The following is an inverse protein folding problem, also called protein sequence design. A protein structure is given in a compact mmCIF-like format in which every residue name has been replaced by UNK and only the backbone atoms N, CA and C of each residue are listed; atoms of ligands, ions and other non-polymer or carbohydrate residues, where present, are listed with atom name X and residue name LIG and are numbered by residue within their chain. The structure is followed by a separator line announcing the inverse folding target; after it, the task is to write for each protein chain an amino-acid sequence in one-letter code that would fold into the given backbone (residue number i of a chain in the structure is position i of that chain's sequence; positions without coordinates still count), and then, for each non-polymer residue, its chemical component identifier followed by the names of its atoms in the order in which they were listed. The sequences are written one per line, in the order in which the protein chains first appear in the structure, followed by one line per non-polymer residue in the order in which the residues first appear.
data_IF_087505546561
#
_entry.id   IF_087505546561
#
_cell.length_a   1.000
_cell.length_b   1.000
_cell.length_c   1.000
_cell.angle_alpha   90.00
_cell.angle_beta   90.00
_cell.angle_gamma   90.00
#
_symmetry.space_group_name_H-M   'P 1'
#
loop_
_entity.id
_entity.type
_entity.pdbx_description
1 polymer ?
#
# COMPACT_ATOMS: atom_id res chain seq x y z
N UNK A 1 -33.59 30.24 -22.23
CA UNK A 1 -32.87 31.78 -22.17
C UNK A 1 -32.81 31.70 -20.63
N UNK A 2 -32.51 31.62 -19.65
CA UNK A 2 -30.43 31.81 -19.57
C UNK A 2 -30.35 32.42 -18.55
N UNK A 3 -30.31 32.11 -17.16
CA UNK A 3 -29.87 32.43 -15.68
C UNK A 3 -28.46 32.81 -15.14
N UNK A 4 -28.20 34.01 -16.12
CA UNK A 4 -27.14 33.99 -15.51
C UNK A 4 -25.93 34.14 -14.04
N UNK A 5 -24.95 33.85 -14.08
CA UNK A 5 -24.01 33.78 -12.88
C UNK A 5 -23.96 35.03 -12.14
N UNK A 6 -23.74 34.63 -11.02
CA UNK A 6 -23.97 36.11 -10.11
C UNK A 6 -21.85 36.09 -9.83
N UNK A 7 -21.45 37.50 -9.87
CA UNK A 7 -20.15 37.81 -9.85
C UNK A 7 -19.55 37.79 -8.36
N UNK A 8 -18.45 36.99 -7.94
CA UNK A 8 -17.92 37.38 -6.60
C UNK A 8 -17.04 39.18 -6.17
N UNK A 9 -17.66 39.44 -5.48
CA UNK A 9 -17.28 41.13 -4.77
C UNK A 9 -15.21 40.93 -4.84
N UNK A 10 -14.98 41.76 -5.11
CA UNK A 10 -13.38 42.10 -4.34
C UNK A 10 -13.42 43.35 -4.04
N UNK A 11 -12.57 43.41 -2.26
CA UNK A 11 -12.46 44.15 -1.35
C UNK A 11 -10.84 44.90 -2.20
N UNK A 12 -11.47 46.06 -2.04
CA UNK A 12 -10.73 47.41 -2.41
C UNK A 12 -9.91 47.45 -1.46
N UNK A 13 -8.74 48.45 -1.50
CA UNK A 13 -7.73 49.45 -0.68
C UNK A 13 -8.49 50.26 -0.08
N UNK A 14 -7.87 50.83 1.21
CA UNK A 14 -8.30 52.01 1.73
C UNK A 14 -7.17 52.58 2.23
N UNK A 15 -6.33 53.77 1.69
CA UNK A 15 -5.51 54.25 2.21
C UNK A 15 -5.81 55.74 3.38
N UNK A 16 -4.89 56.07 4.28
CA UNK A 16 -4.54 57.58 4.47
C UNK A 16 -4.74 57.88 6.01
N UNK A 17 -3.80 58.09 6.80
CA UNK A 17 -3.41 58.73 7.74
C UNK A 17 -2.05 59.00 8.00
N UNK A 18 -1.29 60.24 8.13
CA UNK A 18 0.25 60.95 8.39
C UNK A 18 0.62 60.71 10.17
N UNK A 19 1.96 60.17 10.26
CA UNK A 19 2.86 61.30 10.70
C UNK A 19 3.93 60.92 10.89
N UNK A 20 5.12 61.33 10.40
CA UNK A 20 6.42 61.45 10.87
C UNK A 20 7.42 60.97 11.58
N UNK A 21 8.64 61.58 11.05
CA UNK A 21 10.15 61.22 11.78
C UNK A 21 10.94 60.31 11.22
N UNK A 22 11.75 60.81 9.84
CA UNK A 22 13.30 59.74 9.39
C UNK A 22 14.23 58.92 10.57
N UNK A 23 14.88 58.35 9.88
CA UNK A 23 15.95 58.45 9.86
C UNK A 23 16.66 56.99 9.01
N UNK A 24 17.29 57.17 7.92
CA UNK A 24 18.75 57.09 7.62
C UNK A 24 18.67 55.87 6.97
N UNK A 25 19.06 55.32 5.58
CA UNK A 25 19.66 54.85 4.64
C UNK A 25 20.88 55.47 4.64
N UNK A 26 22.23 54.75 4.15
CA UNK A 26 23.14 54.57 3.01
C UNK A 26 23.71 53.21 2.96
N UNK A 27 23.64 52.61 1.40
CA UNK A 27 24.46 51.32 1.50
C UNK A 27 25.39 53.00 0.30
N UNK A 28 26.55 52.71 -0.10
CA UNK A 28 26.93 52.74 -1.35
C UNK A 28 28.60 52.50 -1.68
N UNK A 29 28.99 52.00 -2.78
CA UNK A 29 29.84 50.38 -2.55
C UNK A 29 31.52 50.61 -3.24
N UNK A 30 32.42 50.14 -3.14
CA UNK A 30 33.68 49.69 -3.93
C UNK A 30 34.74 50.01 -3.38
N UNK A 31 35.80 48.96 -3.60
CA UNK A 31 37.05 48.36 -4.20
C UNK A 31 37.44 47.48 -3.48
N UNK A 32 37.27 46.42 -4.43
CA UNK A 32 38.93 45.67 -4.80
C UNK A 32 39.55 44.90 -3.55
N UNK A 33 40.08 44.08 -3.63
CA UNK A 33 41.22 43.29 -4.34
C UNK A 33 41.32 41.82 -3.30
N UNK A 34 41.50 40.66 -3.88
CA UNK A 34 42.06 39.54 -3.66
C UNK A 34 41.83 38.98 -2.29
N UNK A 35 41.14 37.83 -2.53
CA UNK A 35 41.72 36.25 -2.29
C UNK A 35 40.88 35.24 -3.24
N UNK A 36 41.65 34.34 -4.17
CA UNK A 36 40.30 33.57 -4.62
C UNK A 36 40.76 32.37 -3.76
N UNK A 37 39.84 31.41 -4.04
CA UNK A 37 39.39 29.59 -3.69
C UNK A 37 38.67 29.83 -2.22
N UNK A 38 37.92 28.55 -2.97
CA UNK A 38 37.18 27.98 -1.24
C UNK A 38 36.12 27.91 -1.26
N UNK A 39 34.69 27.75 -1.67
CA UNK A 39 33.75 27.55 -1.11
C UNK A 39 33.23 26.55 -1.89
N UNK A 40 33.55 25.11 -1.46
CA UNK A 40 33.07 23.38 -2.10
C UNK A 40 31.34 23.35 -1.54
N UNK A 41 30.62 22.79 -3.08
CA UNK A 41 29.45 22.67 -3.17
C UNK A 41 29.34 21.59 -2.24
N UNK A 42 28.64 21.85 -1.07
CA UNK A 42 28.50 20.66 -0.22
C UNK A 42 27.06 20.01 -0.49
N UNK A 43 27.76 19.08 -1.67
CA UNK A 43 26.45 18.10 -1.77
C UNK A 43 26.10 17.32 -0.66
N UNK A 44 24.42 17.44 0.16
CA UNK A 44 24.04 17.03 1.39
C UNK A 44 23.37 15.59 0.75
N UNK A 45 24.04 14.47 1.27
CA UNK A 45 23.88 13.18 1.26
C UNK A 45 23.49 12.46 2.16
N UNK A 46 22.22 11.81 1.62
CA UNK A 46 21.80 11.29 3.04
C UNK A 46 22.15 9.49 2.80
N UNK A 47 21.78 8.83 4.19
CA UNK A 47 21.82 7.99 4.32
C UNK A 47 21.18 6.79 4.99
N UNK A 48 20.96 5.71 4.46
CA UNK A 48 19.74 4.99 5.15
C UNK A 48 20.74 3.52 5.32
N UNK A 49 21.28 2.92 6.28
CA UNK A 49 21.57 1.34 6.47
C UNK A 49 20.26 0.40 6.05
N UNK A 50 20.42 -1.03 5.06
CA UNK A 50 19.22 -2.25 5.53
C UNK A 50 19.49 -2.59 6.37
N UNK A 51 18.30 -3.10 6.90
CA UNK A 51 18.24 -3.81 8.29
C UNK A 51 18.80 -5.30 8.08
N UNK A 52 20.06 -5.74 8.66
CA UNK A 52 20.25 -6.93 8.54
C UNK A 52 20.11 -8.62 9.34
N UNK A 53 19.35 -8.53 10.33
CA UNK A 53 18.94 -9.33 11.21
C UNK A 53 18.67 -10.68 11.00
N UNK A 54 17.54 -10.49 9.59
CA UNK A 54 17.09 -11.15 8.89
C UNK A 54 17.99 -12.03 7.98
N UNK A 55 19.29 -11.70 7.61
CA UNK A 55 20.15 -12.17 6.72
C UNK A 55 20.53 -14.01 7.11
N UNK A 56 20.43 -14.32 8.29
CA UNK A 56 20.88 -15.16 8.40
C UNK A 56 19.58 -16.50 9.00
N UNK A 57 18.27 -15.53 8.93
CA UNK A 57 17.45 -16.45 9.65
C UNK A 57 16.71 -17.92 8.40
N UNK A 58 16.34 -18.32 8.92
CA UNK A 58 15.72 -19.97 8.06
C UNK A 58 14.39 -19.58 7.25
N UNK A 59 13.77 -18.77 7.72
CA UNK A 59 12.46 -17.98 7.06
C UNK A 59 12.62 -16.87 6.53
N UNK A 60 11.87 -16.83 5.12
CA UNK A 60 12.18 -15.47 4.55
C UNK A 60 11.11 -15.06 3.67
N UNK A 61 10.70 -14.22 3.57
CA UNK A 61 9.78 -13.52 2.38
C UNK A 61 10.00 -13.04 0.94
N UNK A 62 10.54 -13.33 0.42
CA UNK A 62 11.48 -13.40 -0.69
C UNK A 62 10.31 -13.07 -1.97
N UNK A 63 10.19 -11.36 -2.35
CA UNK A 63 8.86 -11.30 -3.11
C UNK A 63 9.46 -11.27 -4.85
N UNK A 64 11.23 -11.19 -5.27
CA UNK A 64 11.45 -10.33 -5.97
C UNK A 64 13.13 -10.75 -5.92
N UNK A 65 13.81 -10.80 -7.09
CA UNK A 65 15.12 -10.35 -7.44
C UNK A 65 15.45 -8.97 -8.18
N UNK A 66 16.19 -8.17 -7.92
CA UNK A 66 16.79 -7.16 -8.11
C UNK A 66 18.24 -6.94 -8.58
N UNK A 67 18.57 -6.59 -9.77
CA UNK A 67 19.75 -6.49 -10.32
C UNK A 67 20.43 -4.87 -9.84
N UNK A 68 21.43 -5.25 -9.40
CA UNK A 68 22.14 -3.50 -9.88
C UNK A 68 23.16 -3.56 -10.71
N UNK A 69 22.72 -2.57 -11.64
CA UNK A 69 23.70 -2.09 -12.77
C UNK A 69 24.67 -0.65 -12.22
N UNK A 70 25.21 -0.23 -13.32
CA UNK A 70 26.76 0.66 -13.09
C UNK A 70 27.46 0.42 -11.79
N UNK A 71 27.76 -0.55 -11.82
CA UNK A 71 28.89 -1.11 -10.44
C UNK A 71 29.95 -0.42 -10.52
N UNK A 72 30.42 0.85 -9.80
CA UNK A 72 32.06 1.13 -9.28
C UNK A 72 32.25 0.10 -8.01
N UNK A 73 33.14 -0.89 -8.62
CA UNK A 73 33.81 -1.57 -7.66
C UNK A 73 35.11 -1.40 -7.07
N UNK A 74 35.50 -1.69 -5.99
CA UNK A 74 36.88 -1.39 -5.12
C UNK A 74 37.64 -2.08 -5.48
N UNK A 75 38.55 -2.16 -5.69
CA UNK A 75 39.73 -3.27 -5.82
C UNK A 75 40.01 -4.21 -4.90
N UNK A 76 39.68 -3.59 -3.54
CA UNK A 76 39.69 -4.52 -2.04
C UNK A 76 38.43 -5.46 -1.83
N UNK A 77 37.45 -4.91 -2.73
CA UNK A 77 36.25 -6.23 -3.19
C UNK A 77 36.25 -6.82 -4.40
N UNK A 78 37.03 -6.97 -4.79
CA UNK A 78 37.86 -8.00 -6.14
C UNK A 78 38.41 -9.03 -4.98
N UNK A 79 39.71 -8.75 -4.49
CA UNK A 79 40.44 -9.33 -3.99
C UNK A 79 40.25 -10.33 -2.55
N UNK A 80 38.97 -9.72 -1.76
CA UNK A 80 38.37 -10.49 -0.94
C UNK A 80 36.88 -11.34 -1.69
N UNK A 81 36.48 -11.18 -2.94
CA UNK A 81 35.67 -11.96 -3.36
C UNK A 81 36.80 -13.52 -4.19
N UNK A 82 37.26 -13.41 -4.25
CA UNK A 82 38.71 -14.43 -4.72
C UNK A 82 39.49 -14.99 -3.28
N UNK A 83 39.06 -14.66 -2.16
CA UNK A 83 39.81 -15.16 -1.22
C UNK A 83 38.87 -15.84 -0.47
N UNK A 84 37.24 -15.64 -0.20
CA UNK A 84 35.88 -15.72 0.20
C UNK A 84 35.10 -15.38 -0.57
N UNK A 85 34.23 -16.15 -0.97
CA UNK A 85 32.99 -16.32 -1.98
C UNK A 85 31.54 -15.48 -0.99
N UNK A 86 31.88 -16.20 0.39
CA UNK A 86 30.95 -15.94 1.35
C UNK A 86 31.06 -14.39 2.32
N UNK A 87 32.05 -13.72 2.10
CA UNK A 87 32.79 -12.55 2.76
C UNK A 87 31.44 -12.01 3.18
N UNK A 88 30.06 -11.44 2.74
CA UNK A 88 29.49 -10.95 2.28
C UNK A 88 28.70 -10.84 3.61
N UNK A 89 28.68 -12.19 4.14
CA UNK A 89 27.76 -12.41 5.39
C UNK A 89 28.31 -12.43 6.78
N UNK A 90 29.60 -11.72 6.93
CA UNK A 90 30.39 -11.18 7.78
C UNK A 90 29.74 -9.59 8.41
N UNK A 91 29.59 -9.80 9.67
CA UNK A 91 28.64 -8.85 9.96
C UNK A 91 29.84 -7.36 9.70
N UNK A 92 31.03 -7.52 9.74
CA UNK A 92 31.60 -5.92 9.29
C UNK A 92 31.00 -5.47 8.19
N UNK A 93 30.08 -6.24 7.06
CA UNK A 93 29.63 -5.76 6.17
C UNK A 93 27.98 -5.40 5.97
N UNK A 94 27.67 -4.14 5.75
CA UNK A 94 26.26 -3.78 5.07
C UNK A 94 26.14 -3.08 3.73
N UNK A 95 24.35 -3.20 3.37
CA UNK A 95 24.19 -2.18 2.65
C UNK A 95 23.46 -0.97 3.47
N UNK A 96 23.98 -0.13 2.36
CA UNK A 96 22.90 1.70 2.45
C UNK A 96 22.45 2.29 1.66
N UNK A 97 21.67 2.76 1.29
CA UNK A 97 21.31 3.45 0.23
C UNK A 97 21.74 4.83 0.19
N UNK A 98 22.61 5.57 -0.09
CA UNK A 98 22.76 6.96 -0.57
C UNK A 98 21.82 7.32 -1.27
N UNK A 99 21.24 8.34 -0.62
CA UNK A 99 20.40 9.64 -1.95
C UNK A 99 20.65 11.00 -1.84
N UNK A 100 20.86 11.48 -3.14
CA UNK A 100 21.19 12.96 -3.16
C UNK A 100 20.21 13.99 -3.07
N UNK A 101 20.58 15.01 -2.48
CA UNK A 101 19.38 16.16 -2.77
C UNK A 101 18.23 16.30 -1.66
N UNK A 102 18.04 14.99 -0.40
CA UNK A 102 16.89 15.16 0.43
C UNK A 102 17.17 15.38 1.81
N UNK A 103 16.34 16.17 2.36
CA UNK A 103 16.28 17.23 3.33
C UNK A 103 15.84 16.53 4.28
N UNK A 104 14.64 15.75 4.73
CA UNK A 104 14.28 14.91 5.53
C UNK A 104 13.56 13.70 5.15
N UNK A 105 14.04 12.84 6.47
CA UNK A 105 13.78 11.24 6.11
C UNK A 105 11.95 10.77 6.01
N UNK A 106 11.35 12.05 6.69
CA UNK A 106 9.56 11.23 6.87
C UNK A 106 8.94 11.01 5.54
N UNK A 107 9.48 11.95 4.73
CA UNK A 107 8.87 12.02 3.33
C UNK A 107 10.03 12.43 2.16
N UNK A 108 10.04 10.79 2.32
CA UNK A 108 10.79 10.67 0.64
C UNK A 108 10.57 10.86 -0.50
N UNK A 109 10.45 12.06 -0.95
CA UNK A 109 9.33 12.58 -2.57
C UNK A 109 10.34 11.25 -3.49
N UNK A 110 9.41 11.12 -4.28
CA UNK A 110 9.90 10.18 -5.63
C UNK A 110 11.06 11.05 -6.36
N UNK A 111 12.57 10.62 -6.02
CA UNK A 111 13.20 10.79 -6.42
C UNK A 111 14.03 10.32 -7.89
N UNK A 112 14.61 10.55 -9.14
CA UNK A 112 15.10 10.25 -10.21
C UNK A 112 15.90 9.11 -9.63
N UNK A 113 15.59 7.65 -10.56
CA UNK A 113 16.58 6.71 -10.38
C UNK A 113 18.17 7.23 -10.01
N UNK A 114 18.08 8.37 -10.63
CA UNK A 114 19.94 8.40 -11.03
C UNK A 114 20.46 9.51 -9.41
N UNK A 115 19.46 9.69 -8.71
CA UNK A 115 19.88 10.39 -7.55
C UNK A 115 19.97 8.97 -6.50
N UNK A 116 19.28 8.02 -6.46
CA UNK A 116 19.75 6.82 -5.59
C UNK A 116 20.84 5.68 -6.08
N UNK A 117 21.56 5.82 -4.75
CA UNK A 117 22.46 4.70 -4.59
C UNK A 117 22.41 3.67 -3.44
N UNK A 118 22.88 2.33 -4.46
CA UNK A 118 23.22 1.31 -3.11
C UNK A 118 24.34 1.05 -3.02
N UNK A 119 25.08 1.19 -1.70
CA UNK A 119 26.44 1.19 -1.50
C UNK A 119 26.52 -0.16 -0.35
N UNK A 120 27.56 -0.72 -1.20
CA UNK A 120 27.90 -2.14 -0.51
C UNK A 120 28.88 -1.54 0.60
N UNK A 121 29.12 -1.84 2.07
CA UNK A 121 30.34 -0.78 3.23
C UNK A 121 30.68 -2.00 4.23
N UNK A 122 32.19 -1.89 4.23
CA UNK A 122 32.41 -2.41 5.28
C UNK A 122 32.84 -1.54 6.62
N UNK A 123 31.94 -1.81 7.49
CA UNK A 123 31.95 -1.11 9.03
C UNK A 123 33.13 -1.31 9.62
N UNK A 124 34.35 -0.14 9.44
CA UNK A 124 35.75 -0.13 10.26
C UNK A 124 35.29 0.88 11.79
N UNK A 125 36.00 -0.32 12.66
CA UNK A 125 35.41 0.24 14.25
C UNK A 125 36.59 2.01 14.30
N UNK A 126 35.88 2.94 14.75
CA UNK A 126 36.43 4.43 14.64
C UNK A 126 36.60 4.95 12.91
N UNK A 127 36.25 4.78 12.07
CA UNK A 127 35.97 5.48 10.49
C UNK A 127 34.79 5.61 9.92
N UNK A 128 35.25 6.62 8.88
CA UNK A 128 33.61 6.19 8.15
C UNK A 128 34.18 4.84 7.17
N UNK A 129 32.62 4.45 7.24
CA UNK A 129 32.52 3.05 6.29
C UNK A 129 33.01 3.13 5.41
N UNK A 130 33.68 2.27 4.88
CA UNK A 130 34.60 2.07 3.37
C UNK A 130 33.59 1.42 2.91
N UNK A 131 33.56 2.19 1.33
CA UNK A 131 32.22 1.84 0.01
C UNK A 131 33.45 0.82 -0.66
N UNK A 132 32.72 -0.44 -0.70
CA UNK A 132 33.22 -1.13 -1.60
C UNK A 132 32.69 -1.38 -2.94
N UNK A 133 31.32 -1.26 -2.89
CA UNK A 133 30.69 -1.12 -3.97
C UNK A 133 29.33 -0.16 -4.21
N UNK A 134 29.15 0.61 -5.22
CA UNK A 134 28.14 1.64 -5.29
C UNK A 134 27.98 0.92 -6.73
N UNK A 135 26.15 1.24 -7.14
CA UNK A 135 25.81 1.01 -8.00
C UNK A 135 23.86 1.48 -7.66
N UNK A 136 23.45 1.48 -8.53
CA UNK A 136 21.90 1.75 -9.56
C UNK A 136 20.79 0.67 -9.41
N UNK A 137 19.83 0.65 -9.03
CA UNK A 137 18.60 -0.31 -10.02
C UNK A 137 18.53 0.11 -10.88
N UNK A 138 17.75 -0.82 -12.01
CA UNK A 138 17.30 -0.90 -12.95
C UNK A 138 15.82 -0.88 -12.91
N UNK A 139 15.52 -0.16 -12.72
CA UNK A 139 13.76 0.38 -11.93
C UNK A 139 13.49 1.53 -12.64
N UNK A 140 11.79 1.56 -12.50
CA UNK A 140 11.15 2.98 -12.07
C UNK A 140 11.45 3.59 -11.15
N UNK A 141 11.63 5.35 -11.09
CA UNK A 141 12.10 6.05 -10.32
C UNK A 141 10.98 5.85 -9.26
N UNK A 142 10.04 5.70 -9.35
CA UNK A 142 8.32 5.51 -8.37
C UNK A 142 8.88 4.06 -7.48
N UNK A 143 9.46 3.18 -8.28
CA UNK A 143 9.76 2.17 -7.96
C UNK A 143 10.40 2.01 -7.02
N UNK A 144 11.73 2.10 -7.44
CA UNK A 144 12.94 2.22 -6.49
C UNK A 144 12.57 3.64 -5.29
N UNK A 145 12.21 4.86 -5.46
CA UNK A 145 12.34 5.59 -4.25
C UNK A 145 11.53 5.15 -3.36
N UNK A 146 10.36 4.26 -3.94
CA UNK A 146 9.10 3.21 -3.14
C UNK A 146 10.14 2.11 -2.10
N UNK A 147 11.31 1.96 -2.46
CA UNK A 147 11.97 0.42 -1.79
C UNK A 147 12.21 1.03 -0.96
N UNK A 148 13.01 2.26 -2.00
CA UNK A 148 13.86 2.79 -0.33
C UNK A 148 12.96 3.26 0.82
N UNK A 149 12.03 4.02 0.59
CA UNK A 149 10.93 4.64 1.94
C UNK A 149 10.36 3.46 2.78
N UNK A 150 10.41 2.04 1.61
CA UNK A 150 10.08 1.04 2.36
C UNK A 150 11.48 0.52 3.56
N UNK A 151 12.45 0.53 2.98
CA UNK A 151 13.57 -0.02 3.67
C UNK A 151 13.74 0.93 4.79
N UNK A 152 13.80 2.43 4.81
CA UNK A 152 13.65 3.10 6.19
C UNK A 152 12.63 3.07 7.19
N UNK A 153 11.50 2.62 7.05
CA UNK A 153 10.70 2.09 7.48
C UNK A 153 10.88 0.90 8.24
N UNK A 154 11.81 -0.21 7.77
CA UNK A 154 12.05 -1.45 7.62
C UNK A 154 10.92 -2.48 7.48
N UNK A 155 9.98 -2.17 6.33
CA UNK A 155 8.87 -3.19 5.71
C UNK A 155 9.65 -4.02 4.87
N UNK A 156 10.64 -3.69 4.16
CA UNK A 156 11.15 -3.98 3.38
C UNK A 156 12.78 -4.19 3.92
N UNK A 157 13.50 -5.42 3.28
CA UNK A 157 15.13 -5.19 3.52
C UNK A 157 15.42 -5.92 2.07
N UNK A 158 16.91 -5.63 1.75
CA UNK A 158 17.37 -6.35 0.85
C UNK A 158 18.26 -7.35 1.24
N UNK A 159 18.78 -8.36 0.83
CA UNK A 159 19.60 -9.80 1.29
C UNK A 159 20.26 -10.28 -0.16
N UNK A 160 21.54 -10.16 0.33
CA UNK A 160 22.57 -10.89 -1.37
C UNK A 160 22.28 -12.08 -1.42
N UNK A 161 21.85 -12.38 -2.73
CA UNK A 161 22.07 -13.92 -3.50
C UNK A 161 23.38 -14.14 -3.19
N UNK A 162 23.77 -15.29 -3.31
CA UNK A 162 24.98 -16.05 -3.07
C UNK A 162 25.37 -16.46 -4.56
N UNK A 163 26.59 -15.64 -4.83
CA UNK A 163 27.62 -15.26 -5.75
C UNK A 163 27.27 -13.72 -6.20
N UNK A 164 28.65 -12.91 -6.22
CA UNK A 164 28.89 -11.93 -6.81
C UNK A 164 28.95 -12.23 -8.22
N UNK A 165 28.86 -12.09 -9.40
CA UNK A 165 28.88 -11.96 -10.76
C UNK A 165 30.12 -10.87 -10.71
N UNK A 166 31.39 -11.00 -10.71
CA UNK A 166 32.13 -10.02 -11.42
C UNK A 166 32.93 -10.37 -12.81
N UNK A 167 32.24 -10.41 -13.79
CA UNK A 167 32.87 -10.37 -14.98
C UNK A 167 32.90 -10.17 -16.07
N UNK A 168 34.13 -8.89 -16.04
CA UNK A 168 35.11 -7.92 -16.71
C UNK A 168 34.43 -7.02 -17.00
N UNK A 169 33.54 -6.17 -18.04
CA UNK A 169 32.81 -5.21 -18.57
C UNK A 169 31.24 -5.51 -18.07
N UNK A 170 30.97 -6.44 -17.37
CA UNK A 170 29.18 -6.58 -16.96
C UNK A 170 29.16 -7.35 -15.61
N UNK A 171 29.87 -6.52 -14.33
CA UNK A 171 29.73 -6.28 -13.03
C UNK A 171 28.13 -6.08 -12.35
N UNK A 172 28.03 -7.38 -12.08
CA UNK A 172 26.48 -6.96 -11.94
C UNK A 172 26.18 -7.75 -10.28
N UNK A 173 25.56 -6.97 -9.40
CA UNK A 173 25.00 -7.55 -7.84
C UNK A 173 23.75 -7.62 -7.91
N UNK A 174 23.21 -9.30 -7.80
CA UNK A 174 21.98 -9.75 -7.86
C UNK A 174 21.29 -9.11 -5.67
N UNK A 175 20.06 -9.13 -5.95
CA UNK A 175 19.43 -8.69 -4.40
C UNK A 175 18.29 -8.97 -4.21
N UNK A 176 18.21 -9.88 -3.75
CA UNK A 176 16.67 -10.27 -3.10
C UNK A 176 16.02 -9.42 -2.12
N UNK A 177 14.96 -8.85 -2.62
CA UNK A 177 13.95 -7.88 -1.91
C UNK A 177 13.09 -8.87 -0.94
N UNK A 178 13.33 -8.67 0.23
CA UNK A 178 12.24 -9.15 1.70
C UNK A 178 10.99 -8.42 2.17
N UNK A 179 10.28 -9.11 2.27
CA UNK A 179 9.20 -8.42 3.24
C UNK A 179 9.33 -8.67 4.93
N UNK A 180 9.48 -7.88 5.60
CA UNK A 180 9.89 -7.91 7.06
C UNK A 180 8.13 -8.44 7.16
N UNK A 181 8.64 -8.78 8.64
CA UNK A 181 7.53 -9.70 9.42
C UNK A 181 6.69 -8.80 10.18
N UNK A 182 6.98 -7.48 10.23
CA UNK A 182 6.77 -6.43 10.97
C UNK A 182 5.56 -5.77 10.00
N UNK A 183 5.82 -5.96 8.89
CA UNK A 183 4.32 -5.68 7.31
C UNK A 183 3.58 -6.17 7.70
N UNK A 184 3.26 -7.80 7.68
CA UNK A 184 2.32 -7.98 8.15
C UNK A 184 1.20 -7.72 9.23
N UNK A 185 2.17 -7.66 10.29
CA UNK A 185 1.90 -6.85 11.65
C UNK A 185 1.14 -5.45 11.60
N UNK A 186 1.50 -5.00 10.77
CA UNK A 186 1.55 -3.18 10.20
C UNK A 186 0.17 -3.36 9.36
N UNK A 187 0.39 -4.04 8.28
CA UNK A 187 -0.90 -4.16 7.28
C UNK A 187 -2.36 -5.10 8.46
N UNK A 188 -2.27 -5.44 8.81
CA UNK A 188 -3.68 -5.92 9.94
C UNK A 188 -4.61 -4.79 11.13
N UNK A 189 -3.33 -3.56 11.51
CA UNK A 189 -3.58 -2.82 12.48
C UNK A 189 -4.90 -1.60 11.48
N UNK A 190 -5.79 -2.42 11.14
CA UNK A 190 -7.01 -1.44 9.89
C UNK A 190 -7.54 0.37 10.58
N UNK A 191 -6.72 0.53 11.85
CA UNK A 191 -7.65 1.68 12.45
C UNK A 191 -6.41 3.22 12.22
N UNK A 192 -5.26 2.94 11.59
CA UNK A 192 -5.16 3.85 11.40
C UNK A 192 -5.49 5.24 10.23
N UNK A 193 -6.28 6.22 10.40
CA UNK A 193 -6.65 7.09 9.55
C UNK A 193 -5.83 8.09 9.15
N UNK A 194 -4.52 7.77 9.45
CA UNK A 194 -3.61 8.75 8.71
C UNK A 194 -3.65 8.01 7.37
N UNK A 195 -3.22 8.70 6.31
CA UNK A 195 -2.70 8.31 4.86
C UNK A 195 -1.38 7.72 5.27
N UNK A 196 -1.44 6.50 5.30
CA UNK A 196 -0.51 5.61 5.14
C UNK A 196 0.62 5.42 3.91
N UNK A 197 1.40 6.49 3.60
CA UNK A 197 2.45 6.89 3.03
C UNK A 197 3.02 5.58 2.41
N UNK A 198 3.51 4.77 3.21
CA UNK A 198 3.87 3.68 2.76
C UNK A 198 3.04 2.22 2.08
N UNK A 199 1.62 2.78 2.04
CA UNK A 199 0.90 1.49 0.97
C UNK A 199 1.12 2.17 -0.35
N UNK A 200 1.27 3.18 -0.69
CA UNK A 200 1.45 3.83 -1.38
C UNK A 200 3.21 3.75 -2.55
N UNK A 201 4.19 3.70 -1.74
CA UNK A 201 4.72 2.94 -2.04
C UNK A 201 5.10 1.16 -1.84
N UNK A 202 4.58 0.79 -1.62
CA UNK A 202 4.37 -0.95 -1.77
C UNK A 202 3.23 -0.81 -3.04
N UNK A 203 2.95 -0.38 -3.35
CA UNK A 203 1.91 -0.24 -4.49
C UNK A 203 2.91 -0.40 -5.61
N UNK A 204 3.74 0.83 -5.56
CA UNK A 204 4.98 1.03 -6.68
C UNK A 204 5.85 0.27 -6.33
N UNK A 205 6.15 -0.47 -6.15
CA UNK A 205 7.44 -1.43 -5.73
C UNK A 205 6.94 -2.71 -5.98
N UNK A 206 5.38 -3.06 -5.74
CA UNK A 206 4.92 -4.38 -6.22
C UNK A 206 4.68 -4.20 -7.69
N UNK A 207 4.32 -2.97 -8.22
CA UNK A 207 3.89 -3.27 -9.61
C UNK A 207 5.16 -2.90 -10.20
N UNK A 208 6.61 -2.98 -9.94
CA UNK A 208 8.02 -2.74 -10.77
C UNK A 208 8.26 -4.43 -10.02
N UNK A 209 7.99 -5.16 -8.98
CA UNK A 209 9.06 -5.97 -8.76
C UNK A 209 7.84 -7.74 -9.38
N UNK A 210 6.75 -7.81 -9.14
CA UNK A 210 5.46 -8.07 -9.25
C UNK A 210 4.45 -7.60 -10.22
N UNK A 211 4.76 -7.10 -11.62
CA UNK A 211 3.23 -6.64 -12.47
C UNK A 211 2.03 -7.45 -12.93
N UNK A 212 2.14 -8.63 -12.63
CA UNK A 212 1.40 -9.83 -12.60
C UNK A 212 0.22 -9.17 -11.75
N UNK A 213 0.31 -8.65 -10.53
CA UNK A 213 -0.28 -8.17 -9.33
C UNK A 213 -1.66 -7.20 -9.66
N UNK A 214 -0.43 -6.31 -10.77
CA UNK A 214 -0.88 -5.09 -11.24
C UNK A 214 -2.04 -5.27 -12.66
N UNK A 215 -2.32 -6.38 -12.79
CA UNK A 215 -3.31 -6.43 -14.08
C UNK A 215 -4.43 -6.64 -13.61
N UNK A 216 -5.56 -5.78 -14.86
CA UNK A 216 -6.72 -5.97 -14.56
C UNK A 216 -7.50 -7.53 -14.07
N UNK A 217 -6.57 -8.32 -14.88
CA UNK A 217 -6.85 -9.59 -14.57
C UNK A 217 -6.53 -10.11 -12.87
N UNK A 218 -5.83 -9.47 -12.78
CA UNK A 218 -5.50 -10.24 -10.89
C UNK A 218 -5.95 -9.33 -9.80
N UNK A 219 -6.77 -8.19 -10.50
CA UNK A 219 -7.27 -6.89 -9.87
C UNK A 219 -9.05 -7.19 -9.49
N UNK A 220 -9.40 -7.95 -11.16
CA UNK A 220 -10.86 -7.85 -10.88
C UNK A 220 -11.15 -9.35 -11.75
N UNK A 221 -10.28 -9.97 -11.39
CA UNK A 221 -10.91 -11.83 -12.12
C UNK A 221 -11.43 -11.06 -13.74
N UNK A 222 -10.83 -10.24 -14.65
CA UNK A 222 -11.43 -9.54 -15.39
C UNK A 222 -10.20 -9.92 -16.69
N UNK A 223 -10.39 -10.81 -17.84
CA UNK A 223 -9.06 -10.09 -18.65
C UNK A 223 -10.14 -9.18 -19.59
N UNK A 224 -9.31 -8.10 -19.99
CA UNK A 224 -9.81 -7.28 -20.60
C UNK A 224 -9.21 -7.49 -22.12
N UNK A 225 -10.06 -7.79 -23.14
CA UNK A 225 -9.82 -8.02 -24.40
C UNK A 225 -8.52 -7.04 -25.03
N UNK A 226 -7.98 -7.48 -25.88
CA UNK A 226 -6.71 -7.07 -26.10
C UNK A 226 -6.97 -5.99 -27.16
N UNK A 227 -8.35 -5.19 -27.42
CA UNK A 227 -8.91 -4.43 -28.21
C UNK A 227 -8.97 -3.17 -27.36
N UNK A 228 -8.57 -3.61 -25.82
CA UNK A 228 -9.29 -2.40 -24.95
C UNK A 228 -7.86 -1.87 -24.25
N UNK A 229 -7.22 -1.17 -24.37
CA UNK A 229 -5.91 -0.27 -24.03
C UNK A 229 -6.56 0.25 -22.69
N UNK A 230 -6.43 -0.13 -21.49
CA UNK A 230 -6.74 0.51 -20.23
C UNK A 230 -5.00 0.96 -20.30
N UNK A 231 -4.73 1.99 -20.52
CA UNK A 231 -3.37 2.49 -20.24
C UNK A 231 -3.94 3.45 -18.80
N UNK A 232 -3.25 2.52 -18.07
CA UNK A 232 -2.98 3.60 -16.47
C UNK A 232 -1.96 4.77 -17.26
N UNK A 233 -1.80 4.78 -18.08
CA UNK A 233 -1.33 6.15 -18.21
C UNK A 233 -2.39 7.81 -17.68
N UNK A 234 -2.24 8.16 -16.60
CA UNK A 234 -2.89 9.00 -16.71
C UNK A 234 -2.97 10.33 -17.42
N UNK A 235 -3.19 10.34 -18.74
CA UNK A 235 -3.20 11.37 -19.25
C UNK A 235 -4.60 11.75 -19.26
N UNK A 236 -4.69 13.21 -19.57
CA UNK A 236 -5.91 14.40 -18.57
C UNK A 236 -6.56 14.27 -20.01
N UNK A 237 -6.50 13.14 -21.08
CA UNK A 237 -7.39 13.00 -22.32
C UNK A 237 -8.79 11.93 -21.79
N UNK A 238 -9.94 12.74 -21.14
CA UNK A 238 -11.14 11.72 -20.96
C UNK A 238 -12.15 11.69 -22.31
N UNK A 239 -11.69 10.97 -22.81
CA UNK A 239 -12.96 10.62 -24.03
C UNK A 239 -13.79 9.76 -23.16
N UNK A 240 -14.83 10.15 -23.08
CA UNK A 240 -15.62 9.87 -22.01
C UNK A 240 -16.17 8.33 -21.95
N UNK A 241 -15.67 7.66 -20.84
CA UNK A 241 -16.11 6.56 -20.90
C UNK A 241 -17.78 6.59 -20.60
N UNK A 242 -18.85 6.06 -21.17
CA UNK A 242 -19.82 6.70 -20.82
C UNK A 242 -20.58 4.50 -20.10
N UNK A 243 -20.22 5.16 -18.85
CA UNK A 243 -20.54 3.99 -17.15
C UNK A 243 -22.14 3.25 -18.01
N UNK A 244 -22.00 2.33 -18.53
CA UNK A 244 -22.84 1.16 -18.65
C UNK A 244 -23.63 0.43 -17.53
N UNK A 245 -24.55 1.62 -17.53
CA UNK A 245 -25.80 1.44 -15.93
C UNK A 245 -26.32 0.33 -16.05
N UNK A 246 -27.05 -0.36 -17.60
CA UNK A 246 -27.64 -0.86 -17.47
C UNK A 246 -26.77 -2.74 -17.53
N UNK A 247 -25.73 -2.60 -18.12
CA UNK A 247 -25.20 -3.71 -17.99
C UNK A 247 -24.26 -4.20 -16.07
N UNK A 248 -23.99 -2.88 -15.85
CA UNK A 248 -23.76 -3.05 -14.09
C UNK A 248 -24.84 -3.63 -13.50
N UNK A 249 -26.56 -3.12 -13.48
CA UNK A 249 -27.42 -4.27 -12.80
C UNK A 249 -27.71 -5.56 -13.09
N UNK A 250 -27.34 -5.46 -14.57
CA UNK A 250 -27.74 -7.12 -14.94
C UNK A 250 -26.56 -7.85 -14.21
N UNK A 251 -25.34 -7.26 -14.15
CA UNK A 251 -24.20 -7.80 -13.59
C UNK A 251 -24.39 -8.09 -11.77
N UNK A 252 -24.71 -7.47 -11.53
CA UNK A 252 -24.66 -7.47 -9.27
C UNK A 252 -26.18 -8.33 -9.86
N UNK A 253 -27.06 -8.73 -10.24
CA UNK A 253 -28.44 -9.43 -9.80
C UNK A 253 -28.26 -10.46 -9.47
N UNK A 254 -28.55 -10.59 -8.58
CA UNK A 254 -28.47 -11.89 -7.03
C UNK A 254 -29.04 -13.49 -8.39
N UNK A 255 -28.75 -14.13 -8.21
CA UNK A 255 -29.12 -15.55 -8.93
C UNK A 255 -30.51 -16.01 -8.39
N UNK A 256 -31.32 -16.38 -9.57
CA UNK A 256 -31.98 -17.22 -9.23
C UNK A 256 -32.29 -18.57 -8.32
N UNK A 257 -31.18 -19.24 -8.28
CA UNK A 257 -31.27 -20.30 -7.59
C UNK A 257 -30.53 -20.01 -6.45
N UNK A 258 -30.10 -19.32 -5.78
CA UNK A 258 -30.22 -18.83 -4.30
C UNK A 258 -30.83 -19.38 -3.35
N UNK A 259 -30.25 -19.80 -2.35
CA UNK A 259 -30.92 -20.65 -1.58
C UNK A 259 -32.61 -19.18 -1.02
N UNK A 260 -33.60 -20.01 -0.32
CA UNK A 260 -34.72 -19.33 0.07
C UNK A 260 -34.76 -19.85 1.58
N UNK A 261 -35.88 -18.41 2.42
CA UNK A 261 -35.79 -18.80 3.79
C UNK A 261 -36.96 -19.46 3.25
N UNK A 262 -36.65 -20.88 4.47
CA UNK A 262 -37.98 -21.85 4.59
C UNK A 262 -38.79 -22.10 6.30
N UNK A 263 -38.31 -20.84 6.90
CA UNK A 263 -38.86 -20.58 7.94
C UNK A 263 -40.36 -20.39 7.77
N UNK A 264 -41.15 -21.02 8.79
CA UNK A 264 -42.58 -20.30 8.85
C UNK A 264 -42.52 -19.55 9.69
N UNK A 265 -43.22 -17.83 9.35
CA UNK A 265 -43.42 -16.92 10.00
C UNK A 265 -44.53 -16.76 10.22
N UNK A 266 -45.68 -17.26 11.08
CA UNK A 266 -47.36 -17.55 11.34
C UNK A 266 -47.25 -15.96 11.66
N UNK A 267 -46.69 -14.79 12.37
CA UNK A 267 -47.04 -13.55 12.82
C UNK A 267 -46.86 -12.54 11.43
N UNK A 268 -46.28 -12.82 10.15
CA UNK A 268 -46.20 -12.41 9.02
C UNK A 268 -47.36 -12.75 8.19
N UNK A 269 -48.15 -11.63 8.58
CA UNK A 269 -49.61 -11.94 7.34
C UNK A 269 -49.40 -11.98 6.01
N UNK A 270 -48.37 -11.27 5.51
CA UNK A 270 -48.60 -11.36 4.09
C UNK A 270 -47.69 -12.92 3.74
N UNK A 271 -48.02 -13.23 2.99
CA UNK A 271 -47.19 -14.28 2.24
C UNK A 271 -46.08 -13.99 0.82
N UNK A 272 -44.82 -14.33 1.24
CA UNK A 272 -43.55 -13.79 0.67
C UNK A 272 -43.63 -14.17 -0.86
N UNK A 273 -43.18 -13.85 -1.48
CA UNK A 273 -42.80 -14.23 -2.69
C UNK A 273 -41.86 -14.90 -3.06
N UNK A 274 -41.11 -15.77 -4.07
CA UNK A 274 -40.20 -16.56 -3.78
C UNK A 274 -38.93 -15.55 -3.98
N UNK A 275 -38.63 -14.55 -4.83
CA UNK A 275 -37.41 -13.27 -4.36
C UNK A 275 -37.66 -12.66 -3.32
N UNK A 276 -38.70 -12.87 -2.16
CA UNK A 276 -38.30 -11.81 -0.89
C UNK A 276 -38.24 -12.99 -0.30
N UNK A 277 -38.87 -14.12 0.14
CA UNK A 277 -37.98 -15.40 0.80
C UNK A 277 -35.95 -15.57 0.26
N UNK A 278 -36.10 -14.89 -0.86
CA UNK A 278 -34.27 -15.27 -1.40
C UNK A 278 -33.26 -14.18 -0.31
N UNK A 279 -34.38 -12.86 -0.46
CA UNK A 279 -33.75 -11.84 0.46
C UNK A 279 -33.82 -11.71 1.24
N UNK A 280 -34.95 -12.17 2.54
CA UNK A 280 -34.69 -12.43 3.66
C UNK A 280 -33.73 -13.95 3.93
N UNK A 281 -33.44 -14.97 3.65
CA UNK A 281 -32.41 -15.42 3.81
C UNK A 281 -31.12 -14.89 3.55
N UNK A 282 -30.46 -14.19 2.69
CA UNK A 282 -29.34 -13.58 2.33
C UNK A 282 -29.15 -12.33 3.49
N UNK A 283 -30.06 -11.96 4.58
CA UNK A 283 -30.22 -10.74 5.02
C UNK A 283 -30.16 -11.54 6.58
N UNK A 284 -30.61 -12.41 7.08
CA UNK A 284 -30.55 -13.71 7.91
C UNK A 284 -29.31 -14.37 7.81
N UNK A 285 -28.82 -14.59 6.68
CA UNK A 285 -27.47 -15.15 7.02
C UNK A 285 -26.21 -14.28 6.98
N UNK A 286 -26.38 -12.70 6.63
CA UNK A 286 -25.72 -11.70 6.83
C UNK A 286 -25.72 -11.37 8.29
N UNK A 287 -26.88 -11.52 8.66
CA UNK A 287 -26.63 -11.34 10.33
C UNK A 287 -26.33 -12.32 11.28
N UNK A 288 -26.22 -13.15 11.02
CA UNK A 288 -25.79 -14.80 11.43
C UNK A 288 -24.51 -15.12 11.64
N UNK A 289 -23.81 -14.30 11.07
CA UNK A 289 -22.24 -13.92 10.29
C UNK A 289 -21.86 -15.59 9.66
N UNK A 290 -23.22 -16.65 9.49
CA UNK A 290 -22.74 -17.92 8.93
C UNK A 290 -21.51 -17.76 7.09
N UNK A 291 -21.83 -16.64 6.84
CA UNK A 291 -20.47 -17.01 5.84
C UNK A 291 -19.21 -16.58 6.56
N UNK A 292 -18.80 -16.86 7.60
CA UNK A 292 -17.60 -16.69 8.46
C UNK A 292 -17.28 -18.25 8.39
N UNK A 293 -18.07 -18.90 8.22
CA UNK A 293 -17.96 -20.50 8.63
C UNK A 293 -17.74 -21.69 6.78
N UNK A 294 -18.81 -20.30 6.57
CA UNK A 294 -18.88 -21.26 4.90
C UNK A 294 -17.65 -21.30 3.85
N UNK A 295 -16.99 -20.11 4.33
CA UNK A 295 -15.41 -19.78 3.93
C UNK A 295 -14.47 -20.55 4.55
N UNK A 296 -14.30 -21.25 5.81
CA UNK A 296 -13.45 -22.10 6.50
C UNK A 296 -13.75 -23.65 5.97
N UNK A 297 -15.30 -23.83 5.94
CA UNK A 297 -14.97 -25.25 4.87
C UNK A 297 -14.89 -25.71 3.83
N UNK A 298 -14.52 -24.39 2.64
CA UNK A 298 -14.59 -24.24 1.83
C UNK A 298 -12.92 -24.27 1.60
N UNK A 299 -11.95 -25.33 1.82
CA UNK A 299 -10.58 -25.22 1.45
C UNK A 299 -10.51 -25.13 -0.32
N UNK A 300 -11.43 -25.25 -1.36
CA UNK A 300 -11.06 -24.59 -2.59
C UNK A 300 -11.10 -22.42 -2.84
N UNK A 301 -10.18 -22.19 -2.57
CA UNK A 301 -10.10 -21.06 -3.31
C UNK A 301 -11.10 -20.10 -3.44
N UNK A 302 -11.49 -19.09 -2.25
CA UNK A 302 -12.30 -17.98 -2.19
C UNK A 302 -11.47 -16.90 -1.86
N UNK A 303 -10.70 -17.05 -2.77
CA UNK A 303 -9.21 -15.27 -2.67
C UNK A 303 -10.43 -14.02 -2.31
N UNK A 304 -9.90 -13.35 -1.39
CA UNK A 304 -10.81 -12.40 -0.85
C UNK A 304 -10.93 -11.56 -2.26
N UNK A 305 -11.70 -10.98 -3.08
CA UNK A 305 -12.14 -10.34 -4.26
C UNK A 305 -10.94 -8.77 -4.14
N UNK A 306 -10.46 -8.70 -3.15
CA UNK A 306 -9.23 -7.32 -3.31
C UNK A 306 -7.79 -7.90 -3.24
N UNK A 307 -7.50 -9.42 -3.04
CA UNK A 307 -6.71 -9.94 -2.63
C UNK A 307 -6.15 -10.73 -3.50
N UNK A 308 -4.65 -10.88 -4.05
CA UNK A 308 -4.24 -11.61 -5.32
C UNK A 308 -2.93 -12.34 -4.39
N UNK A 309 -3.11 -13.73 -4.31
CA UNK A 309 -1.99 -14.44 -4.06
C UNK A 309 -0.40 -14.25 -4.48
N UNK A 310 0.55 -13.98 -4.27
CA UNK A 310 1.96 -13.84 -4.82
C UNK A 310 2.74 -15.30 -4.02
N UNK A 311 3.60 -15.88 -5.23
CA UNK A 311 4.09 -16.78 -4.54
C UNK A 311 5.50 -16.44 -4.03
N UNK A 312 6.18 -16.75 -2.98
CA UNK A 312 7.34 -16.22 -3.08
C UNK A 312 8.81 -16.94 -3.69
N UNK A 313 9.33 -15.81 -3.93
CA UNK A 313 10.61 -16.96 -4.52
C UNK A 313 11.41 -17.59 -3.97
N UNK A 314 11.99 -18.92 -4.09
CA UNK A 314 12.63 -20.48 -3.77
C UNK A 314 11.61 -20.39 -2.57
N UNK A 315 10.56 -20.73 -2.41
CA UNK A 315 9.43 -21.12 -1.03
C UNK A 315 8.24 -21.38 -2.00
N UNK A 316 7.94 -22.64 -1.39
CA UNK A 316 6.22 -23.39 -1.90
C UNK A 316 5.18 -22.54 -1.19
N UNK A 317 6.05 -21.26 -0.04
CA UNK A 317 4.62 -20.73 0.49
C UNK A 317 3.99 -19.25 -0.14
N UNK A 318 3.11 -19.12 -0.22
CA UNK A 318 2.07 -17.60 -0.58
C UNK A 318 1.90 -16.58 0.12
N UNK A 319 2.00 -15.24 -0.32
CA UNK A 319 1.42 -14.41 0.77
C UNK A 319 0.10 -13.41 -0.14
N UNK A 320 -0.45 -12.78 0.48
CA UNK A 320 -1.81 -12.66 -0.16
C UNK A 320 -1.47 -10.98 0.03
N UNK A 321 -1.54 -10.31 -1.55
CA UNK A 321 -1.24 -8.96 -1.50
C UNK A 321 -2.69 -8.36 -2.01
N UNK A 322 -2.94 -6.94 -1.39
CA UNK A 322 -4.12 -6.16 -1.79
C UNK A 322 -3.86 -5.09 -2.84
N UNK A 323 -3.71 -5.26 -4.15
CA UNK A 323 -3.30 -4.16 -4.71
C UNK A 323 -3.91 -2.77 -5.06
N UNK A 324 -5.14 -3.08 -4.31
CA UNK A 324 -6.19 -1.26 -3.99
C UNK A 324 -5.53 -0.58 -2.82
N UNK A 325 -4.46 -1.47 -2.25
CA UNK A 325 -4.10 -0.62 -1.03
C UNK A 325 -2.84 -1.11 -0.29
N UNK A 326 -2.20 -1.53 -1.10
CA UNK A 326 -0.66 -1.98 -0.68
C UNK A 326 -0.51 -3.06 0.40
N UNK A 327 -1.73 -3.37 1.34
CA UNK A 327 -1.43 -4.54 2.48
C UNK A 327 -0.94 -5.99 1.85
N UNK A 328 -0.25 -6.51 2.91
CA UNK A 328 0.39 -7.61 2.81
C UNK A 328 -0.28 -8.63 3.96
N UNK A 329 -0.75 -9.89 3.39
CA UNK A 329 -0.85 -11.14 4.79
C UNK A 329 -0.34 -11.93 4.27
N UNK A 330 0.34 -13.21 5.49
CA UNK A 330 -0.05 -14.20 5.03
C UNK A 330 -1.14 -15.00 5.31
N UNK A 331 -2.22 -14.47 5.66
CA UNK A 331 -3.42 -15.34 5.71
C UNK A 331 -4.69 -14.58 4.91
N UNK A 332 -5.61 -15.41 4.23
CA UNK A 332 -6.36 -14.68 3.06
C UNK A 332 -7.39 -14.40 4.17
N UNK A 333 -7.29 -14.90 5.44
CA UNK A 333 -8.88 -14.24 6.46
C UNK A 333 -8.81 -12.94 6.81
N UNK A 334 -7.38 -12.56 6.92
CA UNK A 334 -7.19 -11.04 7.39
C UNK A 334 -7.45 -9.98 6.13
N UNK A 335 -7.37 -10.72 4.83
CA UNK A 335 -7.85 -9.83 3.80
C UNK A 335 -9.27 -8.88 3.71
N UNK A 336 -10.10 -9.73 4.38
CA UNK A 336 -11.53 -9.09 4.63
C UNK A 336 -12.17 -9.28 6.44
N UNK A 337 -11.91 -8.33 6.55
CA UNK A 337 -13.55 -7.58 8.12
C UNK A 337 -14.78 -7.72 7.33
N UNK A 338 -14.93 -9.02 7.83
CA UNK A 338 -16.70 -9.36 7.68
C UNK A 338 -17.30 -8.39 8.39
N UNK A 339 -18.34 -8.16 8.16
CA UNK A 339 -19.36 -6.94 8.28
C UNK A 339 -20.73 -7.53 8.26
N UNK A 340 -20.93 -7.50 9.23
CA UNK A 340 -22.77 -7.91 10.06
C UNK A 340 -23.90 -7.20 9.27
N UNK A 341 -25.10 -7.74 8.60
CA UNK A 341 -25.76 -6.60 7.80
C UNK A 341 -25.44 -6.54 6.16
N UNK A 342 -26.24 -5.44 5.68
CA UNK A 342 -25.68 -5.01 4.48
C UNK A 342 -26.47 -4.21 3.24
N UNK A 343 -26.31 -4.29 2.27
CA UNK A 343 -27.58 -3.35 1.53
C UNK A 343 -28.62 -4.29 0.70
N UNK A 344 -29.21 -3.70 1.10
CA UNK A 344 -30.73 -4.38 0.23
C UNK A 344 -31.20 -3.19 -0.86
N UNK A 345 -31.24 -3.88 -2.06
CA UNK A 345 -30.81 -2.62 -3.44
C UNK A 345 -31.96 -2.94 -4.37
N UNK A 346 -33.30 -3.76 -3.90
CA UNK A 346 -34.04 -3.97 -4.99
C UNK A 346 -35.08 -2.90 -5.53
N UNK A 347 -35.56 -2.97 -6.98
CA UNK A 347 -36.48 -2.03 -7.63
C UNK A 347 -37.28 -1.31 -6.49
N UNK A 348 -38.18 -0.78 -6.66
CA UNK A 348 -39.08 0.24 -6.34
C UNK A 348 -40.30 -0.35 -6.24
N UNK A 349 -41.06 -0.74 -5.27
CA UNK A 349 -42.65 -1.69 -5.19
C UNK A 349 -42.42 -3.07 -5.10
N UNK A 350 -41.10 -3.65 -5.06
CA UNK A 350 -40.72 -5.21 -5.04
C UNK A 350 -40.82 -6.03 -3.87
N UNK A 351 -41.59 -4.64 -2.39
CA UNK A 351 -41.77 -5.24 -1.06
C UNK A 351 -40.84 -5.29 -0.17
N UNK A 352 -39.54 -4.38 -0.39
CA UNK A 352 -38.09 -4.26 0.78
C UNK A 352 -38.87 -3.97 1.91
N UNK A 353 -39.48 -3.58 2.60
CA UNK A 353 -40.52 -3.43 3.98
C UNK A 353 -41.22 -4.83 4.23
N UNK A 354 -41.54 -5.76 3.46
CA UNK A 354 -42.18 -6.58 3.91
C UNK A 354 -40.93 -7.83 3.88
N UNK A 355 -39.63 -7.56 3.38
CA UNK A 355 -38.37 -8.41 3.04
C UNK A 355 -37.56 -8.46 4.62
N UNK A 356 -37.53 -6.93 4.63
CA UNK A 356 -37.07 -6.78 6.18
C UNK A 356 -37.62 -7.36 7.22
N UNK A 357 -39.02 -6.79 7.51
CA UNK A 357 -40.10 -7.43 8.45
C UNK A 357 -40.06 -9.17 8.68
N UNK A 358 -39.54 -9.95 7.33
CA UNK A 358 -39.11 -11.16 7.39
C UNK A 358 -37.87 -11.42 7.84
N UNK A 359 -37.23 -10.85 7.71
CA UNK A 359 -35.65 -10.88 8.72
C UNK A 359 -35.85 -10.50 10.04
N UNK A 360 -36.56 -9.33 10.17
CA UNK A 360 -36.73 -9.42 11.88
C UNK A 360 -37.40 -10.77 12.65
N UNK A 361 -38.07 -11.29 11.82
CA UNK A 361 -39.47 -12.36 12.59
C UNK A 361 -38.24 -13.57 12.44
N UNK A 362 -37.59 -13.72 11.37
CA UNK A 362 -36.68 -14.85 10.83
C UNK A 362 -35.54 -14.81 12.12
N UNK A 363 -35.13 -13.50 12.35
CA UNK A 363 -34.17 -13.99 13.33
C UNK A 363 -34.18 -12.68 14.18
N UNK A 364 -35.14 -13.00 15.09
CA UNK A 364 -35.74 -12.10 16.47
C UNK A 364 -34.26 -12.51 17.50
N UNK A 365 -33.55 -11.44 17.96
CA UNK A 365 -33.25 -11.46 19.42
C UNK A 365 -33.77 -12.38 20.27
N UNK A 366 -33.01 -12.87 20.89
CA UNK A 366 -33.81 -13.95 22.61
C UNK A 366 -33.86 -12.75 23.69
N UNK A 367 -34.30 -13.01 24.15
CA UNK A 367 -34.59 -12.07 25.39
C UNK A 367 -33.18 -11.92 26.63
N UNK A 368 -32.45 -13.44 26.12
CA UNK A 368 -31.30 -13.93 27.01
C UNK A 368 -29.79 -12.53 26.71
N UNK A 369 -29.85 -12.53 25.32
CA UNK A 369 -28.91 -11.43 24.95
C UNK A 369 -29.17 -10.44 25.02
N UNK A 370 -30.23 -10.08 25.48
CA UNK A 370 -30.97 -8.02 26.01
C UNK A 370 -30.14 -7.85 26.86
N UNK A 371 -30.24 -8.90 28.04
CA UNK A 371 -29.63 -8.77 29.50
C UNK A 371 -28.39 -8.20 28.87
N UNK A 372 -27.10 -9.25 28.62
CA UNK A 372 -26.02 -8.75 28.83
C UNK A 372 -25.45 -7.88 27.83
N UNK A 373 -26.68 -6.77 26.62
CA UNK A 373 -25.81 -5.59 26.27
C UNK A 373 -26.39 -4.70 27.61
N UNK A 374 -27.08 -4.84 28.34
CA UNK A 374 -27.52 -3.68 29.50
C UNK A 374 -26.86 -3.20 30.95
N UNK A 375 -25.90 -4.91 30.57
CA UNK A 375 -25.02 -4.94 31.59
C UNK A 375 -23.26 -4.60 31.12
N UNK A 376 -22.94 -4.86 29.98
CA UNK A 376 -22.20 -3.91 29.02
C UNK A 376 -22.26 -2.49 29.02
N UNK A 377 -23.24 -1.71 28.63
CA UNK A 377 -23.78 -0.49 28.90
C UNK A 377 -23.22 0.18 29.95
N UNK A 378 -23.54 -0.42 31.40
CA UNK A 378 -23.51 0.06 32.14
C UNK A 378 -21.92 0.45 33.29
N UNK A 379 -21.20 -0.27 32.56
CA UNK A 379 -19.34 -0.60 32.77
C UNK A 379 -18.95 0.39 31.68
N UNK A 380 -19.39 0.84 29.99
CA UNK A 380 -18.86 1.63 29.62
C UNK A 380 -19.69 2.97 29.64
N UNK A 381 -19.39 3.99 31.23
CA UNK A 381 -19.83 4.64 31.74
C UNK A 381 -18.43 5.88 31.13
N UNK A 382 -18.83 6.77 29.86
CA UNK A 382 -17.50 7.62 29.80
C UNK A 382 -17.45 8.63 31.29
N UNK A 383 -16.31 8.40 31.36
CA UNK A 383 -15.86 9.76 32.39
C UNK A 383 -14.96 9.72 31.73
N UNK A 384 -15.09 11.45 30.85
CA UNK A 384 -14.53 12.09 30.51
C UNK A 384 -13.95 12.94 31.72
N UNK A 385 -13.22 12.90 32.45
CA UNK A 385 -12.32 13.85 33.29
C UNK A 385 -11.31 15.01 32.37
N UNK A 386 -11.73 15.58 32.70
CA UNK A 386 -11.60 17.42 31.86
C UNK A 386 -10.34 17.63 32.39
#
# INVERSE_FOLDING_TARGET
MGRRKQTQPRRAQATVGNNGVSKEDFCNPDTSHALKNELSSHNNSFFIEVDRDNWVSTEHYDISEVVLTNLNVSEECYDRKYEDQDFINEEKYNFRFRLNDVIKPLHIPVLSTSDIYLEFIEKRVDMEAHVMVTGNFDGPSEGVSGLVHLVSMKFLTLRPTTGLTFSGNLSSIRLRVEIQKCTFEGSESFFGTTRQIWKKSMMNVMAWLRPEVTTSEARYGYKVPEDMEIGLQLNENRKGYRFDVSGFYEAIKPSKDNPMLMDDMPDLLPELRPYQRRAAFWMVQREKGTFRHLRESQQSQSVSPLCVPVDLVDSCSKIYYNSFNGSVSTNLENCSSYVVGGILADEMGLGKTIELLACIFAHRKSDIDADDIRKQDNTSCWRAEI
#
